data_IF_506702591666
#
_entry.id   IF_506702591666
#
_cell.length_a   1.000
_cell.length_b   1.000
_cell.length_c   1.000
_cell.angle_alpha   90.00
_cell.angle_beta   90.00
_cell.angle_gamma   90.00
#
_symmetry.space_group_name_H-M   'P 1'
#
loop_
_entity.id
_entity.type
_entity.pdbx_description
1 polymer ?
#
# COMPACT_ATOMS: atom_id res chain seq x y z
N UNK A 1 -22.64 -0.69 22.09
CA UNK A 1 -20.81 -1.07 21.40
C UNK A 1 -21.19 -0.94 20.16
N UNK A 2 -20.61 0.15 19.30
CA UNK A 2 -20.67 0.78 18.16
C UNK A 2 -20.57 -0.08 17.21
N UNK A 3 -20.72 -0.58 15.67
CA UNK A 3 -21.11 -1.27 15.05
C UNK A 3 -19.75 -1.00 14.18
N UNK A 4 -18.46 -0.13 14.65
CA UNK A 4 -17.24 0.88 14.24
C UNK A 4 -16.29 -0.27 13.46
N UNK A 5 -15.84 -1.39 14.18
CA UNK A 5 -15.15 -2.83 13.75
C UNK A 5 -15.79 -3.07 11.83
N UNK A 6 -16.94 -3.47 12.05
CA UNK A 6 -17.63 -4.01 11.05
C UNK A 6 -17.62 -2.44 10.04
N UNK A 7 -18.19 -1.75 10.22
CA UNK A 7 -18.15 -0.58 9.09
C UNK A 7 -16.52 -0.57 8.67
N UNK A 8 -15.33 -0.27 9.59
CA UNK A 8 -14.07 -0.10 9.47
C UNK A 8 -13.73 -1.18 8.34
N UNK A 9 -13.86 -2.92 8.46
CA UNK A 9 -13.90 -3.98 8.01
C UNK A 9 -14.56 -3.46 6.66
N UNK A 10 -15.61 -3.26 6.20
CA UNK A 10 -16.44 -2.81 4.93
C UNK A 10 -15.50 -1.83 4.37
N UNK A 11 -14.93 -0.63 4.67
CA UNK A 11 -14.69 0.30 4.16
C UNK A 11 -12.53 0.08 3.41
N UNK A 12 -11.86 -1.07 4.44
CA UNK A 12 -11.05 -1.33 3.96
C UNK A 12 -11.08 -2.34 2.53
N UNK A 13 -12.47 -3.03 2.56
CA UNK A 13 -12.41 -3.90 1.34
C UNK A 13 -12.84 -3.16 0.16
N UNK A 14 -13.96 -2.21 0.48
CA UNK A 14 -13.96 -1.07 -0.40
C UNK A 14 -12.85 -0.44 -1.07
N UNK A 15 -11.72 -0.13 -0.08
CA UNK A 15 -10.46 0.82 -0.23
C UNK A 15 -9.97 -0.59 -1.39
N UNK A 16 -9.50 -1.07 -1.16
CA UNK A 16 -8.63 -2.82 -1.75
C UNK A 16 -9.44 -2.76 -3.36
N UNK A 17 -10.72 -2.57 -3.07
CA UNK A 17 -11.16 -2.75 -4.70
C UNK A 17 -10.91 -1.23 -5.78
N UNK A 18 -11.18 -0.21 -4.73
CA UNK A 18 -10.48 1.32 -5.34
C UNK A 18 -9.18 0.87 -5.79
N UNK A 19 -8.22 0.33 -5.32
CA UNK A 19 -6.64 0.55 -5.31
C UNK A 19 -6.55 -0.53 -6.32
N UNK A 20 -7.26 -1.41 -6.80
CA UNK A 20 -7.49 -2.16 -7.76
C UNK A 20 -7.60 -1.97 -8.88
N UNK A 21 -8.87 -0.78 -9.61
CA UNK A 21 -8.97 -0.17 -10.48
C UNK A 21 -8.06 1.11 -10.49
N UNK A 22 -7.84 1.60 -9.58
CA UNK A 22 -7.13 3.16 -9.86
C UNK A 22 -5.66 3.45 -9.69
N UNK A 23 -5.22 1.97 -9.65
CA UNK A 23 -4.00 1.81 -9.10
C UNK A 23 -2.19 2.56 -10.37
N UNK A 24 -3.22 2.80 -11.50
CA UNK A 24 -2.20 3.73 -12.33
C UNK A 24 -2.53 4.97 -12.35
N UNK A 25 -3.70 5.33 -11.43
CA UNK A 25 -3.98 7.18 -11.38
C UNK A 25 -2.57 7.87 -10.39
N UNK A 26 -2.90 9.43 -10.35
CA UNK A 26 -1.55 10.10 -9.49
C UNK A 26 -2.18 9.57 -8.26
N UNK A 27 -3.61 10.03 -8.20
CA UNK A 27 -4.15 9.69 -6.89
C UNK A 27 -3.56 8.30 -6.33
N UNK A 28 -3.72 7.27 -6.60
CA UNK A 28 -2.57 6.13 -6.01
C UNK A 28 -1.47 6.63 -5.33
N UNK A 29 -0.69 7.52 -5.92
CA UNK A 29 0.99 7.70 -5.37
C UNK A 29 0.85 8.49 -4.43
N UNK A 30 -0.44 9.63 -4.93
CA UNK A 30 -0.97 10.64 -3.12
C UNK A 30 -1.29 9.74 -2.42
N UNK A 31 -2.15 8.72 -2.51
CA UNK A 31 -2.79 7.86 -1.50
C UNK A 31 -1.31 7.19 -0.78
N UNK A 32 -0.04 6.92 -1.51
CA UNK A 32 0.70 6.57 -0.68
C UNK A 32 1.10 6.89 -0.18
N UNK A 33 1.59 8.38 -0.62
CA UNK A 33 2.56 9.08 0.20
C UNK A 33 1.58 9.88 1.35
N UNK A 34 0.29 9.95 1.69
CA UNK A 34 -0.62 10.11 2.39
C UNK A 34 -0.78 9.26 3.84
N UNK A 35 -0.87 8.45 3.28
CA UNK A 35 -0.39 6.87 4.13
C UNK A 35 0.67 6.97 5.12
N UNK A 36 1.78 7.11 4.66
CA UNK A 36 3.02 6.74 5.04
C UNK A 36 3.91 8.07 5.67
N UNK A 37 2.92 9.46 4.77
CA UNK A 37 3.41 10.81 5.91
C UNK A 37 2.37 10.64 7.00
N UNK A 38 1.42 10.37 7.26
CA UNK A 38 0.39 10.16 8.49
C UNK A 38 1.21 9.85 10.02
N UNK A 39 1.74 10.64 10.45
CA UNK A 39 1.54 10.12 11.92
C UNK A 39 1.02 9.37 13.00
N UNK A 40 -0.35 9.76 12.53
CA UNK A 40 -1.26 8.64 13.31
C UNK A 40 -0.92 6.91 12.72
N UNK A 41 -1.21 6.20 13.94
CA UNK A 41 -1.66 4.70 13.31
C UNK A 41 -2.72 4.62 12.62
N UNK A 42 -2.19 4.03 11.48
CA UNK A 42 -2.88 3.40 10.34
C UNK A 42 -3.93 2.38 10.76
N UNK A 43 -4.79 2.01 10.11
CA UNK A 43 -5.58 0.74 10.89
C UNK A 43 -5.09 -0.27 10.01
N UNK A 44 -5.40 -1.33 10.80
CA UNK A 44 -4.74 -2.59 9.82
C UNK A 44 -5.43 -3.03 8.50
N UNK A 45 -4.16 -3.59 7.73
CA UNK A 45 -4.50 -3.80 6.55
C UNK A 45 -4.53 -2.36 5.61
N UNK A 46 -4.10 -1.39 5.85
CA UNK A 46 -4.21 -0.16 4.79
C UNK A 46 -3.07 -0.02 4.23
N UNK A 47 -1.76 -0.07 5.25
CA UNK A 47 -0.26 -0.26 4.15
C UNK A 47 -0.52 -1.38 3.41
N UNK A 48 -0.82 -2.31 3.97
CA UNK A 48 -0.97 -3.74 2.91
C UNK A 48 -1.56 -3.93 2.19
N UNK A 49 -2.56 -3.24 1.88
CA UNK A 49 -3.17 -3.25 0.66
C UNK A 49 -2.47 -2.28 -0.27
N UNK A 50 -2.11 -1.43 0.38
CA UNK A 50 -1.25 -0.35 -0.66
C UNK A 50 0.00 -0.96 -0.86
N UNK A 51 0.49 -1.65 -0.74
CA UNK A 51 2.19 -2.34 -0.78
C UNK A 51 1.75 -3.69 -1.91
N UNK A 52 0.52 -4.32 -1.82
CA UNK A 52 0.22 -5.29 -2.25
C UNK A 52 -0.30 -5.00 -4.00
N UNK A 53 -1.00 -3.69 -3.76
CA UNK A 53 -1.55 -3.15 -5.43
C UNK A 53 0.17 -2.66 -5.51
N UNK A 54 0.52 -1.99 -4.87
CA UNK A 54 1.95 -1.82 -5.57
C UNK A 54 3.00 -2.78 -6.18
N UNK A 55 3.32 -3.68 -5.65
CA UNK A 55 4.27 -4.82 -6.26
C UNK A 55 3.44 -5.98 -7.05
N UNK A 56 1.99 -5.74 -7.21
CA UNK A 56 1.11 -6.84 -8.06
C UNK A 56 1.59 -5.86 -9.31
N UNK A 57 1.91 -4.58 -9.63
CA UNK A 57 1.47 -3.78 -10.41
C UNK A 57 3.32 -2.84 -10.36
N UNK A 58 4.31 -3.73 -9.76
CA UNK A 58 5.91 -2.91 -9.96
C UNK A 58 6.29 -2.69 -10.95
N UNK A 59 6.05 -3.36 -12.03
CA UNK A 59 6.74 -3.24 -13.35
C UNK A 59 6.77 -2.06 -14.02
N UNK A 60 5.00 -1.97 -14.08
CA UNK A 60 4.68 -0.63 -14.98
C UNK A 60 4.06 0.67 -13.77
N UNK A 61 4.15 0.70 -12.81
CA UNK A 61 4.65 1.74 -11.99
C UNK A 61 6.39 2.20 -11.55
N UNK A 62 7.38 1.36 -11.88
CA UNK A 62 8.69 1.42 -11.89
C UNK A 62 8.58 2.51 -12.89
N UNK A 63 8.22 2.17 -14.29
CA UNK A 63 8.75 3.14 -15.26
C UNK A 63 7.74 4.52 -15.08
N UNK A 64 7.40 5.28 -13.91
CA UNK A 64 7.03 6.04 -13.64
C UNK A 64 8.26 6.90 -12.51
N UNK A 65 8.40 8.29 -12.90
CA UNK A 65 9.34 8.82 -12.01
C UNK A 65 8.87 9.09 -10.41
N UNK A 66 7.45 9.85 -10.58
CA UNK A 66 6.62 9.77 -9.23
C UNK A 66 7.16 9.01 -8.01
N UNK A 67 7.05 7.55 -9.21
CA UNK A 67 6.70 6.17 -7.80
C UNK A 67 8.29 6.07 -7.02
N UNK A 68 9.27 6.33 -8.33
CA UNK A 68 10.32 5.97 -8.15
C UNK A 68 10.83 7.30 -6.74
N UNK A 69 10.48 8.47 -6.72
CA UNK A 69 10.39 9.22 -5.95
C UNK A 69 9.99 8.87 -4.49
N UNK A 70 8.74 8.39 -4.74
CA UNK A 70 7.96 7.87 -3.64
C UNK A 70 9.23 6.78 -2.92
N UNK A 71 9.68 5.64 -3.87
CA UNK A 71 9.81 4.45 -2.80
C UNK A 71 11.63 5.00 -2.54
N UNK A 72 12.21 6.41 -2.88
CA UNK A 72 13.73 7.15 -2.43
C UNK A 72 12.92 7.60 -0.91
N UNK A 73 11.81 8.34 -1.12
CA UNK A 73 11.80 9.17 0.12
C UNK A 73 11.12 8.86 1.18
N UNK A 74 10.31 7.85 1.09
CA UNK A 74 9.89 6.85 2.03
C UNK A 74 10.37 5.47 2.12
N UNK A 75 11.67 5.74 3.43
CA UNK A 75 12.03 4.59 3.13
C UNK A 75 11.35 3.07 3.94
N UNK A 76 9.98 3.70 4.68
CA UNK A 76 9.25 2.66 4.92
C UNK A 76 8.38 1.64 4.29
N UNK A 77 7.67 2.62 3.52
CA UNK A 77 7.36 1.86 2.03
C UNK A 77 8.17 1.11 1.45
N UNK A 78 9.52 1.60 0.65
CA UNK A 78 10.48 0.52 0.29
C UNK A 78 10.64 -1.19 1.15
N UNK A 79 10.67 -0.62 2.39
CA UNK A 79 10.90 -1.38 3.36
C UNK A 79 9.99 -2.63 3.47
N UNK A 80 8.04 -2.16 3.48
CA UNK A 80 7.16 -3.00 3.23
C UNK A 80 7.54 -3.76 2.05
N UNK A 81 7.39 -3.10 0.97
CA UNK A 81 7.92 -3.87 -0.31
C UNK A 81 8.60 -4.80 -0.53
N UNK A 82 9.78 -4.71 -0.27
CA UNK A 82 11.35 -5.38 0.50
C UNK A 82 10.55 -6.94 0.93
N UNK A 83 9.44 -6.58 2.49
CA UNK A 83 9.09 -7.73 3.11
C UNK A 83 8.46 -8.35 2.57
N UNK A 84 7.31 -8.06 1.65
CA UNK A 84 6.37 -8.45 1.11
C UNK A 84 7.00 -9.27 0.17
N UNK A 85 7.90 -9.06 -0.89
CA UNK A 85 8.35 -9.65 -1.50
C UNK A 85 9.16 -11.08 -1.62
N UNK A 86 10.09 -10.69 -0.49
CA UNK A 86 10.62 -11.96 0.41
C UNK A 86 9.92 -12.84 0.89
N UNK A 87 8.69 -12.27 1.26
CA UNK A 87 7.50 -13.21 2.16
C UNK A 87 6.90 -14.32 0.84
N UNK A 88 6.91 -13.37 -0.19
CA UNK A 88 6.39 -13.92 -1.70
C UNK A 88 7.12 -15.13 -2.35
N UNK A 89 8.63 -15.10 -2.16
CA UNK A 89 9.25 -15.83 -2.56
C UNK A 89 9.79 -17.00 -1.83
N UNK A 90 9.38 -17.02 -0.66
CA UNK A 90 9.39 -18.19 0.48
C UNK A 90 10.71 -17.77 1.54
N UNK A 91 11.34 -17.29 1.18
CA UNK A 91 12.64 -16.70 1.77
C UNK A 91 12.63 -16.68 3.03
N UNK A 92 11.76 -16.27 3.65
CA UNK A 92 11.62 -16.20 5.33
C UNK A 92 10.49 -16.57 5.72
N UNK A 93 10.60 -17.43 6.34
CA UNK A 93 10.09 -18.29 7.52
C UNK A 93 10.52 -16.94 8.94
N UNK A 94 9.81 -15.86 9.80
CA UNK A 94 10.64 -15.66 11.28
C UNK A 94 9.72 -15.74 12.02
#
# INVERSE_FOLDING_TARGET
MFLMEGLKAKALVEFESKLTKFWLSESFLECIQNIYDTAAPMPPGVKSAVVQTATKHLESLWQKKPFQDIVRENGDFAVDMIEKQVKSEGILHI
#
